data_IF_877608156874
#
_entry.id   IF_877608156874
#
_cell.length_a   1.000
_cell.length_b   1.000
_cell.length_c   1.000
_cell.angle_alpha   90.00
_cell.angle_beta   90.00
_cell.angle_gamma   90.00
#
_symmetry.space_group_name_H-M   'P 1'
#
loop_
_entity.id
_entity.type
_entity.pdbx_description
1 polymer ?
#
# COMPACT_ATOMS: atom_id res chain seq x y z
N UNK A 1 -9.30 6.13 19.31
CA UNK A 1 -10.08 6.92 19.26
C UNK A 1 -10.42 8.48 19.64
N UNK A 2 -9.76 8.96 20.10
CA UNK A 2 -10.03 10.71 20.57
C UNK A 2 -9.36 11.19 19.60
N UNK A 3 -8.14 10.89 19.06
CA UNK A 3 -7.32 11.35 17.84
C UNK A 3 -8.55 11.37 16.33
N UNK A 4 -8.64 10.09 16.41
CA UNK A 4 -10.10 10.03 15.22
C UNK A 4 -11.43 10.84 15.27
N UNK A 5 -11.55 10.48 15.79
CA UNK A 5 -13.04 11.40 16.69
C UNK A 5 -12.99 12.71 16.61
N UNK A 6 -10.97 13.51 16.15
CA UNK A 6 -11.29 14.94 16.40
C UNK A 6 -10.98 15.28 15.10
N UNK A 7 -10.84 14.05 13.99
CA UNK A 7 -10.98 14.29 12.69
C UNK A 7 -12.34 14.06 12.03
N UNK A 8 -13.00 13.39 12.41
CA UNK A 8 -14.35 13.38 12.50
C UNK A 8 -15.19 14.49 12.27
N UNK A 9 -14.86 15.58 13.64
CA UNK A 9 -15.34 16.28 13.85
C UNK A 9 -14.88 17.58 12.70
N UNK A 10 -13.94 17.57 12.48
CA UNK A 10 -12.87 18.39 11.47
C UNK A 10 -13.57 18.50 9.83
N UNK A 11 -13.75 16.92 9.63
CA UNK A 11 -14.55 16.79 8.38
C UNK A 11 -15.61 17.01 8.48
N UNK A 12 -16.62 16.67 9.15
CA UNK A 12 -17.96 17.35 9.56
C UNK A 12 -17.89 18.83 9.64
N UNK A 13 -17.44 19.45 10.39
CA UNK A 13 -17.64 21.29 10.44
C UNK A 13 -16.96 21.87 9.65
N UNK A 14 -16.01 21.58 9.39
CA UNK A 14 -14.28 22.22 8.73
C UNK A 14 -15.28 22.51 7.03
N UNK A 15 -14.77 23.96 6.68
CA UNK A 15 -15.31 24.40 5.05
C UNK A 15 -14.52 24.01 3.97
N UNK A 16 -14.68 23.41 3.03
CA UNK A 16 -14.25 22.83 2.06
C UNK A 16 -12.88 22.81 1.56
N UNK A 17 -12.43 24.12 1.99
CA UNK A 17 -11.11 24.63 1.22
C UNK A 17 -10.13 24.19 2.73
N UNK A 18 -10.87 24.03 4.06
CA UNK A 18 -9.80 23.75 4.42
C UNK A 18 -9.79 22.83 5.72
N UNK A 19 -11.03 22.04 4.85
CA UNK A 19 -11.30 20.70 5.09
C UNK A 19 -10.02 19.30 4.78
N UNK A 20 -9.15 19.25 5.85
CA UNK A 20 -7.57 17.88 5.25
C UNK A 20 -8.56 16.69 4.59
N UNK A 21 -9.37 16.25 4.89
CA UNK A 21 -9.78 14.86 4.10
C UNK A 21 -10.32 14.90 2.49
N UNK A 22 -10.82 16.56 2.88
CA UNK A 22 -11.23 16.74 1.07
C UNK A 22 -10.25 17.22 0.32
N UNK A 23 -9.12 17.92 0.91
CA UNK A 23 -7.82 18.49 0.26
C UNK A 23 -7.32 17.31 -0.28
N UNK A 24 -6.97 16.34 0.90
CA UNK A 24 -6.12 15.03 0.50
C UNK A 24 -6.56 14.26 -0.71
N UNK A 25 -8.21 14.02 -0.49
CA UNK A 25 -9.05 13.80 -1.16
C UNK A 25 -9.06 13.90 -3.16
N UNK A 26 -9.00 15.25 -3.21
CA UNK A 26 -8.97 15.82 -3.83
C UNK A 26 -7.61 16.09 -4.90
N UNK A 27 -6.82 15.76 -3.87
CA UNK A 27 -5.04 15.99 -4.22
C UNK A 27 -5.03 14.52 -5.23
N UNK A 28 -5.58 13.58 -4.71
CA UNK A 28 -5.56 12.09 -5.04
C UNK A 28 -6.20 11.89 -6.15
N UNK A 29 -7.96 12.45 -6.22
CA UNK A 29 -9.06 12.53 -7.53
C UNK A 29 -7.77 13.25 -8.96
N UNK A 30 -7.14 14.69 -8.42
CA UNK A 30 -6.27 15.04 -9.21
C UNK A 30 -5.38 14.63 -9.70
N UNK A 31 -4.78 13.79 -9.25
CA UNK A 31 -3.73 12.86 -9.72
C UNK A 31 -3.80 11.72 -10.45
N UNK A 32 -4.83 10.99 -9.62
CA UNK A 32 -5.68 9.79 -10.68
C UNK A 32 -6.22 10.32 -11.75
N UNK A 33 -7.30 10.45 -11.81
CA UNK A 33 -8.35 11.05 -12.79
C UNK A 33 -8.16 12.21 -13.74
N UNK A 34 -6.84 12.90 -13.56
CA UNK A 34 -6.52 14.18 -14.49
C UNK A 34 -5.29 13.73 -14.64
N UNK A 35 -4.25 13.40 -14.51
CA UNK A 35 -3.37 13.17 -14.32
C UNK A 35 -2.61 12.05 -15.12
N UNK A 36 -3.34 10.97 -14.61
CA UNK A 36 -3.29 9.77 -15.11
C UNK A 36 -2.34 9.00 -14.48
N UNK A 37 -1.88 9.27 -13.18
CA UNK A 37 -0.84 8.93 -12.23
C UNK A 37 -1.35 7.42 -11.37
N UNK A 38 -1.67 6.60 -11.41
CA UNK A 38 -2.59 5.58 -10.89
C UNK A 38 -1.84 4.47 -9.82
N UNK A 39 -0.91 5.33 -9.54
CA UNK A 39 0.27 4.46 -8.41
C UNK A 39 0.51 5.61 -7.31
N UNK A 40 0.53 5.46 -6.23
CA UNK A 40 0.42 6.25 -4.73
C UNK A 40 1.58 5.87 -4.41
N UNK A 41 2.89 6.60 -3.83
CA UNK A 41 3.63 6.27 -2.85
C UNK A 41 3.50 6.79 -1.33
N UNK A 42 3.25 6.16 -0.05
CA UNK A 42 3.08 5.97 1.20
C UNK A 42 4.60 5.87 1.93
N UNK A 43 5.08 6.86 2.02
CA UNK A 43 6.70 7.03 2.64
C UNK A 43 6.76 7.69 3.92
N UNK A 44 6.31 6.97 5.23
CA UNK A 44 6.63 7.43 6.69
C UNK A 44 7.86 6.95 6.76
N UNK A 45 8.49 8.05 7.62
CA UNK A 45 9.72 8.41 8.29
C UNK A 45 9.94 8.43 9.23
N UNK A 46 9.63 7.02 9.64
CA UNK A 46 8.55 6.72 10.95
C UNK A 46 8.90 5.20 10.69
N UNK A 47 10.14 4.46 11.96
CA UNK A 47 9.70 2.97 11.78
C UNK A 47 8.76 2.11 12.28
N UNK A 48 7.92 2.76 13.12
CA UNK A 48 6.83 2.37 13.85
C UNK A 48 5.68 2.38 12.78
N UNK A 49 5.42 3.15 11.98
CA UNK A 49 4.79 3.43 10.59
C UNK A 49 5.03 2.46 9.80
N UNK A 50 5.91 1.31 9.57
CA UNK A 50 6.27 0.41 8.83
C UNK A 50 5.29 -0.30 8.19
N UNK A 51 3.86 -0.26 8.85
CA UNK A 51 2.90 -1.37 8.56
C UNK A 51 1.48 0.10 8.09
N UNK A 52 1.91 1.14 7.93
CA UNK A 52 1.25 1.88 7.62
C UNK A 52 0.53 1.84 5.84
N UNK A 53 1.85 1.65 5.24
CA UNK A 53 0.96 1.80 3.89
C UNK A 53 0.67 0.61 3.65
N UNK A 54 1.02 -0.71 4.01
CA UNK A 54 -0.06 -2.40 3.99
C UNK A 54 -1.33 -1.94 4.58
N UNK A 55 -1.45 -1.27 5.50
CA UNK A 55 -3.02 -0.59 6.16
C UNK A 55 -3.57 -0.09 4.81
N UNK A 56 -2.96 1.26 4.54
CA UNK A 56 -3.57 1.91 3.51
C UNK A 56 -4.10 1.07 2.02
N UNK A 57 -3.22 0.12 1.96
CA UNK A 57 -3.40 -0.48 0.63
C UNK A 57 -4.80 -1.10 0.91
N UNK A 58 -4.91 -1.75 2.05
CA UNK A 58 -6.32 -2.17 2.32
C UNK A 58 -7.49 -1.43 2.61
N UNK A 59 -7.04 -0.24 3.13
CA UNK A 59 -8.46 0.99 2.68
C UNK A 59 -8.39 1.51 2.02
N UNK A 60 -8.00 1.79 0.60
CA UNK A 60 -8.00 2.46 -0.15
C UNK A 60 -8.22 1.23 -1.52
N UNK A 61 -7.59 0.35 -1.64
CA UNK A 61 -7.47 -0.27 -2.73
C UNK A 61 -8.64 -1.56 -2.36
N UNK A 62 -9.26 -2.37 -1.92
CA UNK A 62 -10.86 -2.61 -1.20
C UNK A 62 -11.57 -1.98 -1.41
N UNK A 63 -11.64 -0.82 -0.76
CA UNK A 63 -12.73 0.06 -1.00
C UNK A 63 -13.13 0.59 -2.16
N UNK A 64 -11.75 1.16 -2.75
CA UNK A 64 -12.57 1.91 -4.01
C UNK A 64 -11.91 1.55 -5.34
N UNK A 65 -11.55 0.26 -5.16
CA UNK A 65 -11.44 -1.20 -6.66
C UNK A 65 -12.33 -1.22 -7.06
N UNK A 66 -13.42 -0.27 -7.70
CA UNK A 66 -14.44 -0.80 -8.27
C UNK A 66 -14.48 -0.61 -9.42
N UNK A 67 -15.50 -1.75 -10.66
CA UNK A 67 -15.70 -1.33 -11.55
C UNK A 67 -17.28 -0.50 -12.18
N UNK A 68 -18.23 -0.57 -10.84
CA UNK A 68 -19.68 -0.16 -10.90
C UNK A 68 -19.67 1.03 -10.37
N UNK A 69 -20.51 2.03 -10.96
CA UNK A 69 -21.41 3.34 -10.00
C UNK A 69 -22.20 2.30 -8.66
N UNK A 70 -22.62 3.47 -7.88
CA UNK A 70 -23.35 2.52 -7.38
C UNK A 70 -24.72 2.22 -7.70
N UNK A 71 -25.60 2.76 -8.98
CA UNK A 71 -26.44 1.88 -9.32
C UNK A 71 -26.09 0.48 -10.39
N UNK A 72 -24.92 0.30 -10.37
CA UNK A 72 -24.67 -1.21 -10.73
C UNK A 72 -24.04 -0.98 -12.73
N UNK A 73 -23.80 0.34 -12.77
CA UNK A 73 -23.60 0.88 -14.54
C UNK A 73 -21.98 0.61 -14.26
N UNK A 74 -21.47 0.53 -15.17
CA UNK A 74 -19.83 0.01 -15.72
C UNK A 74 -19.36 1.62 -15.90
N UNK A 75 -18.50 1.98 -15.01
CA UNK A 75 -17.89 3.43 -14.87
C UNK A 75 -17.18 3.82 -16.03
N UNK A 76 -17.35 4.68 -16.76
CA UNK A 76 -16.45 5.18 -17.61
C UNK A 76 -15.29 5.46 -17.59
N UNK A 77 -14.10 5.35 -16.46
CA UNK A 77 -13.06 5.46 -16.02
C UNK A 77 -13.01 4.41 -15.24
N UNK A 78 -11.69 4.66 -15.12
CA UNK A 78 -10.50 3.70 -14.00
C UNK A 78 -10.90 4.02 -12.32
N UNK A 79 -11.41 3.48 -11.30
CA UNK A 79 -11.40 4.02 -9.69
C UNK A 79 -10.51 3.25 -9.56
N UNK A 80 -9.91 4.03 -8.06
CA UNK A 80 -9.13 3.55 -7.82
C UNK A 80 -7.41 3.80 -7.50
N UNK A 81 -6.44 3.32 -6.69
CA UNK A 81 -4.77 3.84 -6.97
C UNK A 81 -4.39 2.39 -6.50
N UNK A 82 -3.17 2.20 -6.91
CA UNK A 82 -2.07 1.36 -6.25
C UNK A 82 -1.48 2.03 -5.19
N UNK A 83 -1.75 1.26 -4.11
CA UNK A 83 -0.95 2.02 -2.59
C UNK A 83 0.47 1.12 -2.71
N UNK A 84 1.54 1.79 -2.19
CA UNK A 84 2.71 1.08 -2.09
C UNK A 84 3.39 2.09 -1.27
N UNK A 85 4.36 1.52 -0.42
CA UNK A 85 5.00 2.26 0.20
C UNK A 85 6.02 1.58 1.42
N UNK A 86 7.29 1.66 1.89
CA UNK A 86 8.25 1.85 2.50
C UNK A 86 8.38 2.80 3.58
N UNK A 87 9.35 2.19 5.04
CA UNK A 87 9.57 3.47 5.71
C UNK A 87 11.08 4.41 5.14
N UNK A 88 11.01 5.33 4.86
CA UNK A 88 12.43 6.26 5.12
C UNK A 88 13.45 5.69 5.66
N UNK A 89 14.89 5.84 5.81
CA UNK A 89 15.00 5.34 4.46
C UNK A 89 15.31 4.17 3.51
N UNK A 90 14.90 3.37 4.11
CA UNK A 90 14.93 1.84 3.38
C UNK A 90 14.36 1.90 2.42
N UNK A 91 13.18 2.66 1.66
CA UNK A 91 13.03 2.47 0.16
C UNK A 91 13.55 3.29 -0.28
N UNK A 92 14.72 4.39 -0.30
CA UNK A 92 15.02 5.17 -0.91
C UNK A 92 15.81 4.70 -1.31
N UNK A 93 16.63 2.88 -1.07
CA UNK A 93 17.47 1.78 -1.23
C UNK A 93 17.27 0.62 -2.73
N UNK A 94 15.29 0.76 -2.24
CA UNK A 94 14.66 -0.09 -3.24
C UNK A 94 14.10 0.53 -4.19
N UNK A 95 12.91 1.24 -4.35
CA UNK A 95 12.58 2.18 -5.01
C UNK A 95 12.40 3.65 -5.86
N UNK A 96 13.08 4.03 -5.15
CA UNK A 96 12.87 5.93 -5.19
C UNK A 96 14.13 6.14 -6.67
N UNK A 97 14.82 5.34 -6.98
CA UNK A 97 15.61 5.68 -8.58
C UNK A 97 14.07 5.29 -9.65
N UNK A 98 12.92 4.35 -9.50
CA UNK A 98 12.02 4.43 -10.23
C UNK A 98 11.54 5.95 -10.24
N UNK A 99 10.94 5.97 -8.95
CA UNK A 99 10.23 7.46 -8.57
C UNK A 99 11.06 8.90 -9.13
N UNK A 100 12.51 9.05 -9.10
CA UNK A 100 13.10 10.38 -9.53
C UNK A 100 13.39 10.21 -11.03
N UNK A 101 13.40 8.81 -11.30
CA UNK A 101 13.78 9.07 -13.12
C UNK A 101 12.79 7.89 -14.23
N UNK A 102 12.26 7.08 -13.14
CA UNK A 102 11.47 6.43 -14.08
C UNK A 102 9.42 7.18 -14.36
N UNK A 103 8.58 6.20 -13.65
CA UNK A 103 7.57 6.87 -13.99
C UNK A 103 7.07 7.95 -12.84
N UNK A 104 6.54 8.82 -13.12
CA UNK A 104 6.00 9.81 -12.37
C UNK A 104 5.37 8.93 -11.37
N UNK A 105 5.30 8.86 -10.08
CA UNK A 105 4.47 8.85 -9.14
C UNK A 105 4.09 9.38 -7.69
N UNK A 106 2.84 10.14 -7.44
CA UNK A 106 2.51 10.68 -6.61
C UNK A 106 3.17 10.48 -5.65
N UNK A 107 3.90 10.78 -4.33
CA UNK A 107 4.10 10.45 -2.90
C UNK A 107 3.87 11.17 -2.12
N UNK A 108 3.44 10.51 -1.07
CA UNK A 108 2.94 11.21 0.37
C UNK A 108 4.23 11.10 1.45
N UNK A 109 5.31 11.98 2.14
CA UNK A 109 5.91 12.05 2.55
C UNK A 109 5.26 12.08 4.25
N UNK A 110 5.47 11.32 5.32
CA UNK A 110 4.78 11.54 6.85
C UNK A 110 5.96 11.48 7.40
N UNK A 111 5.95 12.38 7.95
CA UNK A 111 7.46 13.43 8.92
C UNK A 111 6.53 13.19 10.71
N UNK A 112 7.72 12.84 11.58
CA UNK A 112 7.42 13.45 12.72
C UNK A 112 8.62 14.12 13.60
N UNK A 113 8.04 15.28 13.91
CA UNK A 113 8.79 16.48 14.59
C UNK A 113 9.68 15.96 15.85
N UNK A 114 9.52 15.09 16.80
CA UNK A 114 9.56 15.09 18.12
C UNK A 114 9.59 13.06 17.75
N UNK A 115 10.76 12.48 17.77
CA UNK A 115 11.40 11.80 17.82
C UNK A 115 11.12 10.60 19.21
N UNK A 116 9.98 9.35 19.06
CA UNK A 116 10.06 8.45 20.10
C UNK A 116 11.91 8.09 21.05
N UNK A 117 12.44 8.24 19.87
CA UNK A 117 14.00 7.61 20.60
C UNK A 117 15.00 8.52 19.97
N UNK A 118 15.28 9.83 20.47
CA UNK A 118 16.71 10.98 19.96
C UNK A 118 17.67 9.81 20.19
N UNK A 119 18.87 9.38 19.50
CA UNK A 119 20.13 8.84 19.73
C UNK A 119 21.18 9.64 19.30
N UNK A 120 22.42 10.72 20.19
CA UNK A 120 22.85 11.40 19.28
C UNK A 120 24.57 10.67 19.21
N UNK A 121 25.01 10.68 18.35
CA UNK A 121 26.36 10.00 18.90
C UNK A 121 26.87 11.17 19.18
N UNK A 122 28.49 10.18 19.98
CA UNK A 122 29.42 11.21 21.00
C UNK A 122 30.56 12.43 20.29
N UNK A 123 30.19 13.60 19.97
CA UNK A 123 30.87 14.50 19.41
C UNK A 123 30.09 15.92 18.25
N UNK A 124 28.46 14.45 17.62
CA UNK A 124 27.78 15.18 16.94
C UNK A 124 26.38 15.99 17.35
N UNK A 125 25.86 17.06 16.76
CA UNK A 125 25.41 18.19 16.61
C UNK A 125 24.05 17.72 16.58
N UNK A 126 23.79 16.68 15.76
CA UNK A 126 22.55 16.62 14.70
C UNK A 126 21.95 14.87 15.77
N UNK A 127 20.93 14.66 15.57
CA UNK A 127 20.39 13.38 16.41
C UNK A 127 20.36 12.38 14.88
N UNK A 128 20.41 11.29 15.12
CA UNK A 128 20.04 10.00 14.19
C UNK A 128 18.84 10.87 13.57
N UNK A 129 17.71 11.37 14.48
CA UNK A 129 16.16 11.64 13.98
C UNK A 129 16.21 13.33 13.22
N UNK A 130 17.68 14.44 13.32
CA UNK A 130 17.98 15.03 12.26
C UNK A 130 18.31 14.57 11.33
N UNK A 131 19.14 13.53 11.37
CA UNK A 131 19.90 13.00 10.06
C UNK A 131 18.33 12.09 9.01
N UNK A 132 17.54 11.31 9.94
CA UNK A 132 16.19 10.47 9.12
C UNK A 132 15.46 11.95 8.72
N UNK A 133 14.81 13.44 9.49
CA UNK A 133 14.13 14.28 8.95
C UNK A 133 15.39 14.88 7.42
N UNK A 134 16.21 15.11 7.46
CA UNK A 134 17.20 15.84 6.07
C UNK A 134 16.50 15.28 5.24
N UNK A 135 16.75 14.05 4.95
CA UNK A 135 16.23 13.27 4.21
C UNK A 135 14.67 13.26 3.74
N UNK A 136 13.94 13.16 4.79
CA UNK A 136 12.36 13.75 4.46
C UNK A 136 12.31 15.10 3.42
N UNK A 137 13.04 16.07 4.04
CA UNK A 137 13.07 16.95 3.13
C UNK A 137 13.60 17.09 1.61
N UNK A 138 14.73 16.69 2.03
CA UNK A 138 15.51 16.39 0.50
C UNK A 138 14.62 15.83 -0.35
N UNK A 139 14.03 15.01 0.15
CA UNK A 139 13.57 13.93 -0.92
C UNK A 139 12.25 14.46 -1.62
N UNK A 140 11.53 15.60 -0.56
CA UNK A 140 10.13 16.17 -1.56
C UNK A 140 11.13 17.59 -2.78
N UNK A 141 11.92 17.64 -1.75
CA UNK A 141 12.91 19.02 -2.83
C UNK A 141 13.18 18.15 -3.99
N UNK A 142 14.12 17.61 -3.92
CA UNK A 142 14.41 16.79 -5.12
C UNK A 142 13.59 16.11 -6.40
N UNK A 143 12.30 15.92 -5.48
CA UNK A 143 11.22 15.71 -6.42
C UNK A 143 10.44 16.41 -7.26
N UNK A 144 10.30 18.05 -6.70
CA UNK A 144 10.38 18.95 -7.07
C UNK A 144 10.96 20.05 -7.84
N UNK A 145 12.02 20.30 -7.61
CA UNK A 145 13.25 20.74 -8.60
C UNK A 145 13.94 19.55 -9.64
N UNK A 146 14.01 18.63 -9.36
CA UNK A 146 15.00 17.60 -10.42
C UNK A 146 16.53 18.14 -10.29
N UNK A 147 17.08 17.56 -11.33
CA UNK A 147 18.42 18.63 -11.49
C UNK A 147 18.69 18.45 -13.13
N UNK A 148 19.20 19.47 -13.49
CA UNK A 148 19.45 20.13 -14.73
C UNK A 148 20.38 19.55 -15.34
N UNK A 149 20.74 19.76 -16.81
CA UNK A 149 22.06 19.58 -17.65
C UNK A 149 22.94 20.86 -17.40
N UNK A 150 22.22 21.95 -16.89
CA UNK A 150 23.39 22.99 -17.26
C UNK A 150 23.72 22.97 -15.99
N UNK A 151 22.86 22.58 -14.86
CA UNK A 151 23.65 22.49 -13.46
C UNK A 151 24.70 21.34 -13.05
N UNK A 152 24.53 20.33 -14.14
CA UNK A 152 25.49 19.32 -13.94
C UNK A 152 26.78 19.31 -14.96
N UNK A 153 26.41 20.50 -15.93
CA UNK A 153 27.83 21.01 -16.30
C UNK A 153 28.48 22.28 -15.67
N UNK A 154 28.16 22.68 -15.06
CA UNK A 154 27.89 23.76 -14.05
C UNK A 154 29.45 23.31 -12.85
N UNK A 155 28.69 22.00 -12.42
CA UNK A 155 29.68 21.58 -11.24
C UNK A 155 30.37 20.05 -11.93
N UNK A 156 30.83 20.64 -13.66
CA UNK A 156 31.65 19.78 -14.09
C UNK A 156 31.55 18.05 -14.13
N UNK A 157 30.17 17.72 -14.66
CA UNK A 157 29.83 16.56 -14.66
C UNK A 157 30.29 15.98 -16.23
N UNK A 158 31.25 15.24 -16.45
CA UNK A 158 31.59 14.67 -17.67
C UNK A 158 30.09 14.45 -18.48
N UNK A 159 30.58 14.61 -19.62
CA UNK A 159 29.27 14.75 -20.88
C UNK A 159 28.68 13.59 -20.78
N UNK A 160 29.36 12.28 -20.65
CA UNK A 160 28.60 11.09 -20.73
C UNK A 160 27.64 10.62 -20.24
N UNK A 161 27.91 11.57 -18.95
CA UNK A 161 26.88 11.11 -17.21
C UNK A 161 25.95 12.36 -17.06
N UNK A 162 25.97 13.12 -17.94
CA UNK A 162 25.02 14.41 -17.57
C UNK A 162 23.12 13.67 -18.38
N UNK A 163 23.29 12.64 -19.03
CA UNK A 163 22.11 12.56 -19.22
C UNK A 163 21.43 11.57 -18.47
N UNK A 164 22.40 10.60 -17.91
CA UNK A 164 22.18 9.17 -16.53
C UNK A 164 21.87 9.85 -15.28
N UNK A 165 22.65 11.16 -14.94
CA UNK A 165 22.11 12.27 -13.60
C UNK A 165 21.48 13.69 -13.62
N UNK A 166 20.96 13.38 -15.09
CA UNK A 166 19.51 14.51 -15.34
C UNK A 166 18.26 13.82 -14.74
N UNK A 167 17.42 14.79 -13.79
CA UNK A 167 16.03 14.63 -13.17
C UNK A 167 15.59 15.42 -13.70
N UNK A 168 13.87 15.65 -14.08
CA UNK A 168 13.02 15.79 -14.50
C UNK A 168 12.65 17.14 -13.75
N UNK A 169 12.13 16.54 -12.36
CA UNK A 169 11.41 17.50 -11.58
C UNK A 169 10.44 17.18 -11.63
N UNK A 170 9.82 18.30 -10.99
CA UNK A 170 8.04 18.39 -11.62
C UNK A 170 7.07 17.03 -10.95
N UNK A 171 7.65 16.16 -10.20
CA UNK A 171 7.01 15.09 -9.48
C UNK A 171 6.27 15.49 -8.47
N UNK A 172 4.93 14.82 -8.53
CA UNK A 172 3.82 15.50 -7.32
C UNK A 172 4.20 14.78 -5.79
N UNK A 173 4.36 15.48 -4.71
CA UNK A 173 4.40 15.09 -3.30
C UNK A 173 3.38 15.91 -2.71
N UNK A 174 2.92 15.21 -1.70
CA UNK A 174 2.69 16.08 -0.08
C UNK A 174 3.26 15.67 0.94
N UNK A 175 3.51 16.38 1.73
CA UNK A 175 4.42 16.17 3.05
C UNK A 175 3.52 15.97 4.14
N UNK A 176 3.15 14.98 5.39
CA UNK A 176 2.46 15.36 6.29
C UNK A 176 3.51 15.44 7.47
N UNK A 177 2.97 16.34 8.42
CA UNK A 177 4.48 16.74 9.65
C UNK A 177 3.63 16.45 10.51
N UNK A 178 3.56 15.13 11.50
CA UNK A 178 2.74 14.93 12.78
C UNK A 178 3.74 16.07 14.08
N UNK A 179 2.98 16.49 14.77
CA UNK A 179 3.90 16.93 16.29
C UNK A 179 4.73 15.73 16.56
N UNK A 180 4.20 14.64 17.13
CA UNK A 180 4.67 13.84 17.56
C UNK A 180 3.94 12.09 17.03
N UNK A 181 4.75 11.08 17.22
CA UNK A 181 3.82 9.94 16.99
C UNK A 181 3.64 9.51 18.39
N UNK A 182 2.31 9.16 18.57
CA UNK A 182 1.77 9.22 19.84
C UNK A 182 -0.29 8.13 19.23
N UNK A 183 -0.52 7.33 20.58
CA UNK A 183 -2.01 6.92 20.36
C UNK A 183 -3.40 7.99 19.52
N UNK A 184 -3.04 9.08 19.88
CA UNK A 184 -3.44 10.07 19.11
C UNK A 184 -4.13 10.73 18.34
N UNK A 185 -2.16 11.06 17.77
CA UNK A 185 -2.11 11.29 16.37
C UNK A 185 -2.26 10.49 15.03
N UNK A 186 -1.38 8.97 16.14
CA UNK A 186 -2.24 7.67 15.15
C UNK A 186 -3.76 7.44 14.70
N UNK A 187 -4.45 7.74 15.88
CA UNK A 187 -5.93 7.89 15.60
C UNK A 187 -6.45 9.05 14.55
N UNK A 188 -5.83 10.24 14.49
CA UNK A 188 -5.84 11.39 13.38
C UNK A 188 -5.19 10.28 12.05
N UNK A 189 -4.26 9.83 11.91
CA UNK A 189 -3.52 9.69 11.05
C UNK A 189 -4.65 8.56 10.16
N UNK A 190 -4.82 7.67 10.89
CA UNK A 190 -5.51 6.62 9.99
C UNK A 190 -7.35 6.78 9.90
N UNK A 191 -8.18 7.75 10.59
CA UNK A 191 -9.39 8.72 10.36
C UNK A 191 -9.18 9.56 8.72
N UNK A 192 -8.19 10.16 8.95
CA UNK A 192 -7.22 10.98 7.48
C UNK A 192 -7.72 10.43 6.21
N UNK A 193 -7.33 9.15 6.03
CA UNK A 193 -7.02 8.44 5.01
C UNK A 193 -8.45 7.80 4.70
N UNK A 194 -9.38 7.18 6.03
CA UNK A 194 -10.48 6.69 6.31
C UNK A 194 -11.24 7.65 5.37
N UNK A 195 -12.04 9.00 5.45
CA UNK A 195 -12.47 9.92 5.33
C UNK A 195 -11.73 10.43 3.64
N UNK A 196 -10.92 10.26 3.45
CA UNK A 196 -10.06 10.58 2.17
C UNK A 196 -9.99 9.51 1.13
N UNK A 197 -10.70 8.23 1.53
CA UNK A 197 -11.30 7.33 0.57
C UNK A 197 -12.48 7.27 0.53
N UNK A 198 -13.16 7.86 1.48
CA UNK A 198 -14.76 8.25 1.67
C UNK A 198 -14.90 9.48 0.19
N UNK A 199 -14.04 10.22 0.73
CA UNK A 199 -14.52 11.39 -0.14
C UNK A 199 -14.69 11.28 -1.94
N UNK A 200 -13.37 10.36 -2.16
CA UNK A 200 -13.25 9.61 -3.24
C UNK A 200 -14.27 8.77 -3.71
N UNK A 201 -15.02 8.16 -2.77
CA UNK A 201 -15.55 7.07 -3.15
C UNK A 201 -17.36 8.19 -3.64
N UNK A 202 -17.42 9.10 -2.77
CA UNK A 202 -18.59 10.31 -3.32
C UNK A 202 -18.17 10.48 -4.53
N UNK A 203 -17.06 11.26 -4.97
CA UNK A 203 -17.21 11.82 -6.29
C UNK A 203 -17.07 10.97 -7.14
N UNK A 204 -16.44 9.47 -7.31
CA UNK A 204 -16.75 8.22 -8.09
C UNK A 204 -17.97 8.08 -8.30
N UNK A 205 -19.02 8.32 -7.74
CA UNK A 205 -20.32 7.34 -7.26
C UNK A 205 -20.03 6.00 -6.99
N UNK A 206 -19.11 5.62 -6.24
CA UNK A 206 -18.79 4.34 -6.23
C UNK A 206 -19.48 3.93 -4.75
N UNK A 207 -19.23 2.48 -4.86
CA UNK A 207 -20.10 1.80 -3.30
C UNK A 207 -18.24 1.42 -2.56
N UNK A 208 -17.76 2.37 -1.66
CA UNK A 208 -16.25 2.11 -0.80
C UNK A 208 -17.16 1.04 0.05
N UNK A 209 -16.07 0.54 0.79
CA UNK A 209 -15.86 -0.44 2.19
C UNK A 209 -16.17 -1.00 1.79
N UNK A 210 -16.97 -2.30 0.63
CA UNK A 210 -17.34 -3.72 0.07
C UNK A 210 -15.75 -4.52 -0.58
N UNK A 211 -16.24 -5.66 -0.35
CA UNK A 211 -15.16 -6.42 -1.02
C UNK A 211 -16.04 -7.40 -2.09
N UNK A 212 -16.25 -7.26 -2.60
CA UNK A 212 -17.06 -8.60 -3.42
C UNK A 212 -15.94 -9.32 -4.40
N UNK A 213 -14.56 -8.52 -5.22
CA UNK A 213 -13.80 -9.65 -5.62
C UNK A 213 -13.04 -10.28 -4.66
N UNK A 214 -12.99 -10.37 -2.99
CA UNK A 214 -12.45 -11.07 -2.45
C UNK A 214 -13.09 -12.36 -2.08
N UNK A 215 -14.59 -12.29 -2.41
CA UNK A 215 -15.72 -13.12 -2.25
C UNK A 215 -15.47 -14.29 -3.30
N UNK A 216 -15.62 -14.14 -4.32
CA UNK A 216 -15.10 -14.79 -5.82
C UNK A 216 -13.94 -15.44 -5.06
N UNK A 217 -12.73 -15.47 -4.95
CA UNK A 217 -11.39 -15.67 -4.47
C UNK A 217 -12.32 -17.00 -3.27
N UNK A 218 -12.57 -16.89 -2.02
CA UNK A 218 -12.82 -17.66 -1.47
C UNK A 218 -13.62 -18.99 -1.85
N UNK A 219 -15.03 -18.71 -2.69
CA UNK A 219 -15.67 -19.37 -3.32
C UNK A 219 -15.09 -20.74 -4.44
N UNK A 220 -14.25 -20.13 -4.73
CA UNK A 220 -13.17 -20.81 -5.75
C UNK A 220 -12.01 -21.53 -4.72
N UNK A 221 -11.53 -20.91 -3.75
CA UNK A 221 -10.91 -21.61 -2.79
C UNK A 221 -11.14 -23.13 -1.87
N UNK A 222 -12.43 -22.69 -1.85
CA UNK A 222 -13.85 -24.30 -1.33
C UNK A 222 -13.39 -24.85 -2.50
N UNK A 223 -13.89 -24.68 -3.61
CA UNK A 223 -13.73 -25.89 -4.92
C UNK A 223 -12.63 -26.24 -4.82
N UNK A 224 -11.56 -25.62 -5.02
CA UNK A 224 -10.10 -25.94 -5.13
C UNK A 224 -10.33 -27.30 -3.79
N UNK A 225 -10.33 -26.80 -2.60
CA UNK A 225 -10.33 -28.00 -1.22
C UNK A 225 -10.89 -29.00 -1.69
N UNK A 226 -12.17 -28.94 -2.00
CA UNK A 226 -13.42 -29.95 -2.44
C UNK A 226 -12.37 -31.13 -3.28
N UNK A 227 -12.29 -30.83 -4.47
CA UNK A 227 -11.15 -31.53 -5.93
C UNK A 227 -10.38 -32.01 -4.87
N UNK A 228 -8.94 -31.57 -4.45
CA UNK A 228 -8.20 -31.59 -3.92
C UNK A 228 -7.95 -32.92 -2.80
N UNK A 229 -8.77 -32.71 -1.51
CA UNK A 229 -9.74 -33.61 -0.53
C UNK A 229 -9.98 -34.76 -2.06
N UNK A 230 -11.06 -34.84 -2.48
CA UNK A 230 -11.26 -36.26 -3.32
C UNK A 230 -10.52 -36.78 -4.24
N UNK A 231 -9.66 -35.71 -4.68
CA UNK A 231 -8.49 -36.41 -5.80
C UNK A 231 -7.22 -37.53 -4.47
N UNK A 232 -6.76 -36.79 -3.02
CA UNK A 232 -6.56 -37.46 -2.31
C UNK A 232 -6.67 -38.79 -1.77
N UNK A 233 -8.43 -38.47 -1.73
CA UNK A 233 -9.03 -40.17 -1.25
C UNK A 233 -9.57 -41.14 -2.16
N UNK A 234 -9.05 -40.47 -3.42
CA UNK A 234 -9.23 -41.50 -4.82
C UNK A 234 -8.19 -41.99 -5.24
N UNK A 235 -6.89 -41.41 -4.70
CA UNK A 235 -5.59 -41.56 -5.31
C UNK A 235 -5.74 -41.23 -7.21
N UNK A 236 -6.50 -40.28 -7.21
CA UNK A 236 -6.60 -39.68 -9.38
C UNK A 236 -6.11 -38.28 -9.09
N UNK A 237 -5.58 -38.03 -10.28
CA UNK A 237 -4.80 -36.82 -10.26
C UNK A 237 -6.52 -35.89 -10.82
N UNK A 238 -6.57 -34.79 -10.86
CA UNK A 238 -7.24 -33.51 -11.17
C UNK A 238 -7.67 -33.20 -12.92
N UNK A 239 -8.33 -33.75 -12.96
CA UNK A 239 -8.98 -33.65 -14.37
C UNK A 239 -9.61 -32.48 -15.18
N UNK A 240 -9.90 -32.48 -15.87
CA UNK A 240 -10.46 -31.39 -16.84
C UNK A 240 -12.05 -30.98 -16.54
N UNK A 241 -12.46 -32.43 -16.63
CA UNK A 241 -13.80 -32.52 -15.95
C UNK A 241 -14.23 -31.89 -14.40
N UNK A 242 -13.15 -31.37 -13.48
CA UNK A 242 -13.07 -30.96 -11.92
C UNK A 242 -13.49 -29.35 -12.12
N UNK A 243 -13.41 -28.36 -13.70
CA UNK A 243 -14.19 -27.31 -14.11
C UNK A 243 -12.79 -26.05 -13.26
N UNK A 244 -11.50 -26.78 -13.67
CA UNK A 244 -10.27 -25.42 -13.61
C UNK A 244 -9.49 -25.53 -15.09
N UNK A 245 -9.17 -24.48 -15.08
CA UNK A 245 -8.61 -24.12 -16.24
C UNK A 245 -7.11 -24.92 -16.18
N UNK A 246 -6.71 -25.35 -17.23
CA UNK A 246 -5.31 -26.05 -17.86
C UNK A 246 -3.92 -25.96 -16.81
N UNK A 247 -3.91 -24.70 -16.70
CA UNK A 247 -2.72 -24.09 -15.67
C UNK A 247 -2.68 -24.44 -14.19
N UNK A 248 -4.38 -24.39 -13.80
CA UNK A 248 -4.41 -24.56 -12.11
C UNK A 248 -4.61 -26.18 -12.52
N UNK A 249 -5.29 -27.00 -12.81
CA UNK A 249 -5.16 -27.94 -13.11
C UNK A 249 -3.69 -29.10 -12.66
N UNK A 250 -2.45 -28.19 -13.77
CA UNK A 250 -1.66 -28.84 -13.59
C UNK A 250 -0.73 -28.62 -12.52
N UNK A 251 -0.86 -27.31 -11.62
CA UNK A 251 -0.23 -27.02 -10.59
C UNK A 251 -0.87 -28.08 -9.39
N UNK A 252 -1.94 -28.05 -9.29
CA UNK A 252 -2.63 -28.53 -7.92
C UNK A 252 -2.01 -30.16 -8.46
N UNK A 253 -2.08 -30.72 -9.64
CA UNK A 253 -1.62 -32.34 -9.73
C UNK A 253 -0.23 -31.93 -9.45
N UNK A 254 0.78 -31.41 -9.61
CA UNK A 254 2.67 -31.14 -9.54
C UNK A 254 2.49 -30.79 -7.75
N UNK A 255 1.91 -30.06 -7.19
CA UNK A 255 1.55 -29.99 -5.72
C UNK A 255 1.14 -31.01 -4.84
N UNK A 256 0.23 -32.06 -5.76
CA UNK A 256 -0.62 -33.01 -4.76
C UNK A 256 0.88 -34.20 -4.79
N UNK A 257 1.42 -34.22 -6.33
CA UNK A 257 2.58 -35.23 -6.12
C UNK A 257 3.60 -35.06 -5.14
N UNK A 258 4.12 -33.88 -5.21
CA UNK A 258 5.20 -33.16 -4.23
C UNK A 258 5.03 -33.41 -2.55
N UNK A 259 3.98 -33.53 -2.30
CA UNK A 259 3.46 -33.54 -0.62
C UNK A 259 2.91 -35.21 -0.81
N UNK A 260 2.96 -36.12 -1.76
CA UNK A 260 3.16 -37.52 -1.53
C UNK A 260 4.71 -38.15 -1.55
N UNK A 261 5.26 -37.21 -1.72
CA UNK A 261 6.95 -37.89 -1.80
C UNK A 261 7.60 -37.22 -0.18
N UNK A 262 6.77 -36.23 0.24
CA UNK A 262 7.42 -35.41 1.62
C UNK A 262 6.35 -36.44 2.67
N UNK A 263 6.65 -37.52 3.34
CA UNK A 263 5.91 -38.29 4.84
C UNK A 263 5.88 -37.02 5.91
N UNK A 264 5.53 -35.91 5.48
CA UNK A 264 4.74 -35.04 6.44
C UNK A 264 3.62 -35.60 7.65
N UNK A 265 3.93 -36.22 9.07
CA UNK A 265 3.11 -36.55 9.69
C UNK A 265 1.88 -35.83 10.17
N UNK A 266 0.51 -36.67 9.76
CA UNK A 266 -0.71 -36.14 9.40
C UNK A 266 -1.07 -35.20 11.04
N UNK A 267 -1.87 -34.27 10.78
CA UNK A 267 -2.11 -33.71 12.18
C UNK A 267 -2.54 -34.66 13.47
N UNK A 268 -3.15 -35.57 13.16
CA UNK A 268 -3.77 -36.82 13.99
C UNK A 268 -2.58 -38.01 14.56
N UNK A 269 -1.49 -37.35 13.87
CA UNK A 269 -0.07 -38.87 14.49
C UNK A 269 0.86 -37.78 15.37
N UNK A 270 0.32 -36.16 15.35
CA UNK A 270 0.99 -35.22 16.19
C UNK A 270 0.60 -34.84 17.59
N UNK A 271 -0.54 -34.73 17.03
CA UNK A 271 -1.46 -33.71 18.12
C UNK A 271 -2.45 -34.93 18.67
N UNK A 272 -2.77 -34.83 19.77
CA UNK A 272 -4.17 -35.47 20.61
C UNK A 272 -5.43 -35.40 20.11
N UNK A 273 -5.84 -36.83 19.93
CA UNK A 273 -7.28 -36.74 18.87
C UNK A 273 -8.05 -35.81 19.31
N UNK A 274 -8.27 -35.65 20.92
CA UNK A 274 -9.06 -34.44 21.36
C UNK A 274 -8.87 -32.51 20.64
N UNK A 275 -7.37 -32.74 20.83
CA UNK A 275 -7.33 -31.16 20.02
C UNK A 275 -7.97 -31.01 18.41
N UNK A 276 -7.82 -32.57 17.39
CA UNK A 276 -7.78 -32.14 16.48
C UNK A 276 -9.66 -31.72 16.35
N UNK A 277 -10.24 -33.12 17.01
CA UNK A 277 -11.81 -32.99 17.03
C UNK A 277 -12.17 -31.26 17.43
N UNK A 278 -11.19 -30.93 18.33
CA UNK A 278 -12.00 -29.83 18.72
C UNK A 278 -11.72 -28.52 17.68
N UNK A 279 -10.59 -28.64 16.73
CA UNK A 279 -10.69 -27.50 15.49
C UNK A 279 -11.25 -28.18 14.59
N UNK A 280 -11.71 -28.98 14.28
CA UNK A 280 -12.91 -30.05 13.44
C UNK A 280 -14.11 -29.14 13.36
N UNK A 281 -14.74 -28.50 14.72
CA UNK A 281 -15.76 -27.95 15.25
C UNK A 281 -15.71 -26.56 14.80
N UNK A 282 -15.07 -26.10 14.32
CA UNK A 282 -14.91 -24.31 13.85
C UNK A 282 -14.38 -24.49 12.36
#
# INVERSE_FOLDING_TARGET
MKGAHSVDAHFRDAPLQDNLPVLLGLSNLWNISFLGYPVRAILPYCQALSKFAPHIQQVSMESNGKGVDMSGSPLPFESGEIDFGEPGTNGQHSFYQLIHQGRVIPCEFIGVVRSQQSVYLKGEIVSNHDELMCNFFAQADALAYGKTREELRAQNTPDYLIPHKSFTGNRPSLSLLLPELNAYTVGQLLALYEHQVAVLGFIWNINSFDQWGVELGKVLASRVREVMSAARNKQRLVEQSDGFNTSTQRLINKYLEGKTQLNYPRPRDVFPTQLVEAAEKF
#
